data_IF_715940547309
#
_entry.id   IF_715940547309
#
_cell.length_a   1.000
_cell.length_b   1.000
_cell.length_c   1.000
_cell.angle_alpha   90.00
_cell.angle_beta   90.00
_cell.angle_gamma   90.00
#
_symmetry.space_group_name_H-M   'P 1'
#
loop_
_entity.id
_entity.type
_entity.pdbx_description
1 polymer ?
#
# COMPACT_ATOMS: atom_id res chain seq x y z
N UNK A 1 2.38 16.47 19.82
CA UNK A 1 3.68 16.13 20.62
C UNK A 1 3.61 14.84 18.74
N UNK A 2 5.16 14.59 18.19
CA UNK A 2 5.10 14.17 17.00
C UNK A 2 5.10 12.78 17.06
N UNK A 3 5.26 12.44 17.87
CA UNK A 3 4.71 10.27 17.53
C UNK A 3 3.26 10.64 17.66
N UNK A 4 2.13 11.67 18.17
CA UNK A 4 1.05 11.26 17.78
C UNK A 4 0.20 12.01 16.67
N UNK A 5 1.31 13.20 16.08
CA UNK A 5 0.85 13.33 14.48
C UNK A 5 1.61 12.02 13.75
N UNK A 6 2.74 11.72 13.60
CA UNK A 6 2.83 10.37 12.76
C UNK A 6 2.22 9.25 12.71
N UNK A 7 1.70 8.72 14.17
CA UNK A 7 0.33 7.75 14.28
C UNK A 7 -1.13 8.58 13.27
N UNK A 8 -1.40 9.77 13.91
CA UNK A 8 -2.65 9.96 12.88
C UNK A 8 -2.43 9.94 11.37
N UNK A 9 -1.23 10.39 10.92
CA UNK A 9 -1.25 10.51 9.29
C UNK A 9 -1.39 8.55 9.15
N UNK A 10 -0.19 7.71 9.92
CA UNK A 10 -0.69 6.56 9.24
C UNK A 10 -1.87 6.17 9.33
N UNK A 11 -2.54 6.41 10.14
CA UNK A 11 -3.82 5.90 10.47
C UNK A 11 -4.84 6.68 9.75
N UNK A 12 -4.73 7.93 8.95
CA UNK A 12 -5.54 8.29 7.93
C UNK A 12 -4.79 8.01 6.59
N UNK A 13 -3.53 7.82 6.35
CA UNK A 13 -2.84 7.15 4.93
C UNK A 13 -3.36 5.63 4.81
N UNK A 14 -3.10 4.87 5.49
CA UNK A 14 -3.87 3.42 5.62
C UNK A 14 -5.07 3.61 4.94
N UNK A 15 -6.39 4.32 6.05
CA UNK A 15 -7.13 4.11 5.98
C UNK A 15 -7.84 4.73 4.23
N UNK A 16 -7.27 5.71 3.90
CA UNK A 16 -7.30 6.06 2.33
C UNK A 16 -6.81 5.45 1.45
N UNK A 17 -5.76 5.04 1.75
CA UNK A 17 -4.85 3.70 0.47
C UNK A 17 -5.56 2.85 0.64
N UNK A 18 -6.40 1.82 1.74
CA UNK A 18 -6.90 0.84 1.88
C UNK A 18 -8.33 0.76 0.57
N UNK A 19 -8.87 2.23 0.71
CA UNK A 19 -10.17 2.51 -0.04
C UNK A 19 -9.46 2.58 -1.61
N UNK A 20 -8.59 3.32 -1.66
CA UNK A 20 -8.15 3.82 -2.86
C UNK A 20 -7.88 2.28 -3.90
N UNK A 21 -6.62 1.31 -3.34
CA UNK A 21 -6.50 0.19 -3.59
C UNK A 21 -7.29 -0.67 -4.31
N UNK A 22 -8.58 -0.80 -2.93
CA UNK A 22 -9.70 -1.83 -2.75
C UNK A 22 -10.56 -1.19 -4.42
N UNK A 23 -10.62 0.33 -4.96
CA UNK A 23 -11.19 0.68 -5.74
C UNK A 23 -10.87 0.37 -6.86
N UNK A 24 -9.39 0.39 -6.90
CA UNK A 24 -8.48 -0.27 -8.33
C UNK A 24 -8.82 -1.85 -8.88
N UNK A 25 -8.60 -2.42 -7.29
CA UNK A 25 -9.49 -3.84 -8.18
C UNK A 25 -10.70 -4.16 -8.29
N UNK A 26 -11.96 -3.26 -7.47
CA UNK A 26 -13.11 -3.48 -7.92
C UNK A 26 -13.79 -2.74 -9.53
N UNK A 27 -12.93 -1.40 -9.48
CA UNK A 27 -13.54 -0.92 -11.01
C UNK A 27 -12.86 -1.09 -12.08
N UNK A 28 -13.58 -1.75 -13.25
CA UNK A 28 -12.85 -2.66 -14.33
C UNK A 28 -11.88 -1.39 -15.11
N UNK A 29 -12.39 -0.57 -15.64
CA UNK A 29 -11.88 1.12 -16.02
C UNK A 29 -10.33 1.01 -15.43
N UNK A 30 -10.31 0.93 -13.73
CA UNK A 30 -9.17 1.04 -13.15
C UNK A 30 -7.59 -0.07 -13.06
N UNK A 31 -8.47 -1.31 -12.80
CA UNK A 31 -7.73 -2.32 -12.91
C UNK A 31 -6.74 -2.63 -13.59
N UNK A 32 -6.72 -1.96 -15.19
CA UNK A 32 -5.95 -2.27 -15.96
C UNK A 32 -4.75 -1.48 -15.19
N UNK A 33 -4.63 -0.35 -14.69
CA UNK A 33 -3.80 0.43 -14.11
C UNK A 33 -2.63 -0.05 -13.29
N UNK A 34 -3.47 -0.74 -12.50
CA UNK A 34 -3.24 -1.38 -10.84
C UNK A 34 -2.49 -2.78 -11.41
N UNK A 35 -3.06 -3.52 -12.04
CA UNK A 35 -2.11 -4.45 -13.04
C UNK A 35 -1.20 -4.65 -13.31
N UNK A 36 -0.75 -3.73 -13.80
CA UNK A 36 0.77 -3.75 -13.86
C UNK A 36 1.76 -4.02 -12.60
N UNK A 37 1.21 -3.31 -11.62
CA UNK A 37 1.60 -3.79 -10.27
C UNK A 37 1.58 -4.92 -10.24
N UNK A 38 0.27 -5.93 -10.00
CA UNK A 38 0.39 -7.54 -10.22
C UNK A 38 0.38 -8.64 -11.00
N UNK A 39 1.56 -7.64 -11.94
CA UNK A 39 1.88 -8.75 -13.62
C UNK A 39 3.31 -8.61 -12.73
N UNK A 40 3.77 -8.86 -11.29
CA UNK A 40 5.14 -8.89 -11.32
C UNK A 40 5.09 -10.79 -10.73
N UNK A 41 5.81 -11.12 -11.87
CA UNK A 41 6.03 -13.04 -11.52
C UNK A 41 7.13 -13.63 -10.39
N UNK A 42 8.33 -12.91 -10.61
CA UNK A 42 9.13 -13.10 -9.27
C UNK A 42 8.87 -11.54 -8.05
N UNK A 43 8.67 -12.21 -6.93
CA UNK A 43 8.19 -11.03 -5.82
C UNK A 43 9.51 -10.41 -5.11
N UNK A 44 10.04 -9.41 -5.14
CA UNK A 44 11.13 -8.49 -4.67
C UNK A 44 10.82 -7.14 -4.15
N UNK A 45 12.01 -6.87 -3.40
CA UNK A 45 11.83 -5.54 -2.69
C UNK A 45 11.41 -4.19 -4.21
N UNK A 46 11.51 -4.46 -5.19
CA UNK A 46 11.79 -3.66 -6.24
C UNK A 46 10.10 -3.79 -6.75
N UNK A 47 9.67 -4.67 -6.72
CA UNK A 47 8.00 -4.79 -7.19
C UNK A 47 6.95 -3.67 -6.60
N UNK A 48 7.52 -3.54 -5.52
CA UNK A 48 6.43 -1.87 -5.51
C UNK A 48 7.20 -0.75 -5.76
N UNK A 49 7.73 -0.46 -6.15
CA UNK A 49 7.89 0.12 -7.59
C UNK A 49 7.52 0.27 -9.05
N UNK A 50 7.15 -1.06 -9.19
CA UNK A 50 6.29 -1.06 -10.99
C UNK A 50 5.03 -0.76 -10.71
N UNK A 51 5.02 0.34 -11.21
CA UNK A 51 3.16 1.21 -10.83
C UNK A 51 3.38 1.59 -12.26
N UNK A 52 1.85 1.48 -12.65
CA UNK A 52 1.44 2.87 -13.56
C UNK A 52 1.22 4.21 -13.41
N UNK A 53 1.83 5.26 -13.97
CA UNK A 53 1.61 6.33 -13.78
C UNK A 53 0.79 7.45 -13.14
N UNK A 54 -0.74 6.38 -13.76
CA UNK A 54 -2.12 6.59 -13.46
C UNK A 54 -2.53 6.25 -12.16
N UNK A 55 -2.16 4.83 -11.54
CA UNK A 55 -1.74 4.40 -10.46
C UNK A 55 -1.32 5.40 -9.36
N UNK A 56 0.05 5.29 -9.54
CA UNK A 56 0.65 6.21 -8.71
C UNK A 56 0.23 8.02 -8.15
N UNK A 57 -0.84 8.49 -9.61
CA UNK A 57 -0.89 10.00 -9.46
C UNK A 57 -2.44 9.67 -8.42
N UNK A 58 -3.34 8.90 -8.59
CA UNK A 58 -4.34 8.41 -7.84
C UNK A 58 -3.92 7.87 -6.65
N UNK A 59 -3.24 7.22 -6.25
CA UNK A 59 -2.95 6.79 -5.47
C UNK A 59 -1.93 8.08 -4.22
N UNK A 60 -1.21 8.52 -4.97
CA UNK A 60 -0.44 9.36 -3.62
C UNK A 60 -1.40 10.79 -3.76
N UNK A 61 -1.88 11.28 -5.19
CA UNK A 61 -3.27 12.28 -4.35
C UNK A 61 -3.96 12.13 -3.48
N UNK A 62 -4.95 11.38 -3.41
CA UNK A 62 -5.90 10.98 -2.60
C UNK A 62 -5.25 10.38 -1.51
N UNK A 63 -4.11 9.56 -1.11
CA UNK A 63 -3.44 10.10 0.10
C UNK A 63 -3.10 10.93 0.89
N UNK A 64 -2.55 12.19 0.07
CA UNK A 64 -1.57 12.86 0.17
C UNK A 64 -2.38 14.22 0.59
N UNK A 65 -3.67 14.24 0.00
CA UNK A 65 -4.23 15.74 -0.21
C UNK A 65 -5.23 15.40 1.51
N UNK A 66 -5.65 14.56 1.84
CA UNK A 66 -5.91 14.95 3.31
C UNK A 66 -5.14 14.83 4.30
N UNK A 67 -3.69 14.17 4.09
CA UNK A 67 -2.75 14.49 5.38
C UNK A 67 -2.38 16.16 4.73
N UNK A 68 -2.24 16.80 3.74
CA UNK A 68 -1.88 18.09 3.86
C UNK A 68 -3.31 19.35 4.01
N UNK A 69 -4.40 18.97 3.75
CA UNK A 69 -5.83 19.58 4.52
C UNK A 69 -5.46 19.70 6.25
N UNK A 70 -5.39 18.12 7.08
CA UNK A 70 -5.57 18.30 8.10
C UNK A 70 -4.19 19.08 8.87
N UNK A 71 -2.90 19.27 8.04
CA UNK A 71 -2.35 20.12 8.54
C UNK A 71 -0.62 19.90 9.61
N UNK A 72 -0.32 18.56 8.95
CA UNK A 72 0.83 18.58 10.18
C UNK A 72 1.63 18.81 10.41
N UNK A 73 3.03 18.72 10.85
CA UNK A 73 4.12 19.85 10.81
C UNK A 73 5.25 18.32 9.65
N UNK A 74 5.63 19.46 8.99
CA UNK A 74 6.59 18.73 8.27
C UNK A 74 8.21 17.92 9.19
N UNK A 75 8.01 17.62 9.92
CA UNK A 75 8.70 16.38 10.85
C UNK A 75 8.01 15.50 10.94
N UNK A 76 6.56 15.28 10.92
CA UNK A 76 5.67 14.10 10.83
C UNK A 76 5.58 13.49 9.99
N UNK A 77 5.61 14.29 8.46
CA UNK A 77 5.46 14.02 7.17
C UNK A 77 6.51 13.43 6.83
N UNK A 78 7.51 14.34 6.96
CA UNK A 78 8.90 13.38 6.73
C UNK A 78 8.75 11.88 7.26
N UNK A 79 8.53 11.74 8.92
CA UNK A 79 8.52 10.56 9.39
C UNK A 79 7.83 9.76 8.41
N UNK A 80 6.55 9.76 8.35
CA UNK A 80 5.75 9.28 7.44
C UNK A 80 6.19 8.63 6.61
N UNK A 81 6.82 9.34 5.59
CA UNK A 81 7.38 9.16 4.50
C UNK A 81 8.06 8.38 4.23
N UNK A 82 8.78 8.20 5.44
CA UNK A 82 10.39 7.42 5.54
C UNK A 82 9.82 6.28 5.87
N UNK A 83 8.55 6.10 6.80
CA UNK A 83 8.14 4.97 7.72
C UNK A 83 7.00 4.26 6.05
N UNK A 84 6.62 4.32 5.91
CA UNK A 84 5.65 3.93 4.25
C UNK A 84 7.07 3.77 3.05
N UNK A 85 8.04 4.17 2.71
CA UNK A 85 8.69 3.72 2.48
C UNK A 85 9.18 2.76 2.72
N UNK A 86 9.56 2.27 3.85
CA UNK A 86 10.37 1.00 4.44
C UNK A 86 9.64 0.27 4.40
N UNK A 87 8.05 0.12 5.33
CA UNK A 87 6.50 -0.72 4.87
C UNK A 87 6.60 -0.84 3.12
N UNK A 88 6.13 -0.51 2.43
CA UNK A 88 6.48 -0.76 0.71
C UNK A 88 7.34 -1.77 0.47
N UNK A 89 8.64 -0.97 0.92
CA UNK A 89 9.68 -2.10 0.16
C UNK A 89 9.55 -3.54 1.20
N UNK A 90 9.42 -3.84 2.56
CA UNK A 90 9.43 -4.90 3.44
C UNK A 90 8.48 -5.58 2.47
N UNK A 91 7.29 -5.42 2.48
CA UNK A 91 6.04 -6.74 2.11
C UNK A 91 6.10 -6.79 1.03
N UNK A 92 7.37 -6.02 0.12
CA UNK A 92 7.06 -6.95 -1.47
C UNK A 92 8.71 -7.64 -1.25
N UNK A 93 9.51 -7.95 -0.32
CA UNK A 93 10.78 -8.08 0.30
C UNK A 93 10.68 -9.66 0.50
N UNK A 94 11.24 -10.52 -0.38
CA UNK A 94 11.30 -11.83 -0.60
C UNK A 94 11.84 -12.73 0.48
N UNK A 95 11.22 -12.65 1.54
CA UNK A 95 11.05 -13.10 2.85
C UNK A 95 9.90 -13.68 3.54
N UNK A 96 10.23 -15.10 4.04
CA UNK A 96 9.24 -16.10 4.30
C UNK A 96 8.83 -15.52 5.81
N UNK A 97 8.74 -14.29 6.25
CA UNK A 97 8.07 -13.73 7.20
C UNK A 97 6.66 -13.70 7.97
N UNK A 98 6.32 -14.39 8.53
CA UNK A 98 4.84 -14.55 8.97
C UNK A 98 4.32 -13.50 9.66
N UNK A 99 5.08 -13.17 11.00
CA UNK A 99 4.62 -12.21 12.09
C UNK A 99 3.37 -12.58 12.83
N UNK A 100 3.28 -13.58 12.95
CA UNK A 100 1.50 -14.31 13.04
C UNK A 100 0.98 -13.28 14.20
N UNK A 101 1.33 -12.83 15.30
CA UNK A 101 1.01 -11.61 16.21
C UNK A 101 0.36 -10.49 15.52
N UNK A 102 0.82 -9.93 14.79
CA UNK A 102 1.04 -8.75 14.37
C UNK A 102 0.25 -8.75 12.63
N UNK A 103 0.44 -10.06 12.20
CA UNK A 103 -0.68 -9.97 10.68
C UNK A 103 -1.84 -9.75 10.15
N UNK A 104 -2.01 -9.40 11.65
CA UNK A 104 -4.22 -8.85 10.96
C UNK A 104 -3.82 -7.28 11.47
N UNK A 105 -2.83 -6.72 12.14
CA UNK A 105 -2.98 -5.57 12.20
C UNK A 105 -1.85 -4.35 10.96
N UNK A 106 -1.14 -5.35 10.99
CA UNK A 106 0.02 -4.84 9.65
C UNK A 106 0.37 -5.25 8.59
N UNK A 107 0.18 -4.89 7.48
CA UNK A 107 0.66 -6.11 5.98
C UNK A 107 1.93 -6.58 6.42
N UNK A 108 1.94 -7.77 6.14
CA UNK A 108 3.34 -8.62 6.06
C UNK A 108 3.93 -9.19 4.96
N UNK A 109 4.87 -9.17 4.51
CA UNK A 109 5.24 -10.23 3.48
C UNK A 109 4.46 -11.37 2.74
N UNK A 110 4.22 -11.90 3.44
CA UNK A 110 3.56 -13.38 3.24
C UNK A 110 2.05 -13.05 2.94
N UNK A 111 1.53 -12.05 3.34
CA UNK A 111 0.08 -11.01 3.27
C UNK A 111 0.15 -11.12 1.98
N UNK A 112 0.70 -9.69 1.57
CA UNK A 112 1.02 -9.03 0.47
C UNK A 112 1.76 -10.26 -0.69
N UNK A 113 2.56 -11.28 -0.62
CA UNK A 113 2.68 -11.77 -2.04
C UNK A 113 1.56 -12.71 -2.24
N UNK A 114 0.57 -13.27 -1.17
CA UNK A 114 -0.60 -14.05 -1.25
C UNK A 114 -1.64 -12.77 -2.16
N UNK A 115 -1.80 -11.49 -1.79
CA UNK A 115 -2.78 -10.57 -2.22
C UNK A 115 -2.21 -10.67 -3.76
N UNK A 116 -0.98 -10.49 -4.57
CA UNK A 116 -0.15 -10.24 -5.74
C UNK A 116 -0.69 -12.55 -6.78
N UNK A 117 -0.80 -13.40 -5.82
CA UNK A 117 -0.52 -14.49 -5.87
C UNK A 117 -1.66 -14.63 -7.03
N UNK A 118 -1.21 -14.95 -8.43
CA UNK A 118 -2.27 -15.48 -9.86
C UNK A 118 -2.76 -16.54 -9.44
N UNK A 119 -2.57 -17.21 -7.95
CA UNK A 119 -3.53 -18.50 -7.64
C UNK A 119 -4.92 -18.44 -7.14
N UNK A 120 -4.89 -16.87 -6.64
CA UNK A 120 -6.44 -17.03 -6.06
C UNK A 120 -6.94 -16.13 -7.33
N UNK A 121 -7.94 -16.77 -7.45
CA UNK A 121 -9.33 -16.89 -8.27
C UNK A 121 -9.55 -14.98 -9.20
N UNK A 122 -9.62 -14.67 -10.30
CA UNK A 122 -9.47 -13.57 -10.38
C UNK A 122 -10.87 -12.68 -9.84
N UNK A 123 -11.79 -13.67 -9.26
CA UNK A 123 -12.70 -13.04 -8.07
C UNK A 123 -12.17 -12.51 -6.49
N UNK A 124 -11.41 -13.74 -6.31
CA UNK A 124 -10.75 -12.95 -4.68
C UNK A 124 -10.15 -12.00 -4.48
N UNK A 125 -9.27 -11.81 -5.97
CA UNK A 125 -8.18 -10.96 -6.22
C UNK A 125 -9.11 -9.31 -5.86
N UNK A 126 -10.01 -9.53 -6.13
CA UNK A 126 -11.33 -8.02 -6.55
C UNK A 126 -12.00 -7.95 -4.92
N UNK A 127 -12.11 -8.98 -3.84
CA UNK A 127 -12.63 -8.65 -2.78
C UNK A 127 -11.74 -8.73 -1.62
N UNK A 128 -10.15 -8.71 -1.99
CA UNK A 128 -8.76 -8.35 -0.74
C UNK A 128 -8.53 -6.80 -1.05
#
# INVERSE_FOLDING_TARGET
PLAVQVLAIVLVADFTQYWVHRTFHAVPFLWPFHAIHHSVEDMDWLAGSRLHLVDVILTRGLTYVPIFVLGFSQSALMAYVFLVAAQATFIHANVRWEFRPIRRIVATPAFHHWHHSAETDATMSRDA
#
